data_IF_453646511720
#
_entry.id   IF_453646511720
#
_cell.length_a   1.000
_cell.length_b   1.000
_cell.length_c   1.000
_cell.angle_alpha   90.00
_cell.angle_beta   90.00
_cell.angle_gamma   90.00
#
_symmetry.space_group_name_H-M   'P 1'
#
loop_
_entity.id
_entity.type
_entity.pdbx_description
1 polymer ?
#
# COMPACT_ATOMS: atom_id res chain seq x y z
N UNK A 1 14.66 -15.19 11.06
CA UNK A 1 13.17 -13.59 10.24
C UNK A 1 12.41 -13.18 11.90
N UNK A 2 12.57 -14.03 12.55
CA UNK A 2 11.61 -13.10 14.33
C UNK A 2 12.09 -12.22 14.58
N UNK A 3 13.26 -12.63 14.82
CA UNK A 3 14.12 -10.99 15.26
C UNK A 3 14.23 -10.01 15.09
N UNK A 4 14.35 -9.77 13.34
CA UNK A 4 14.26 -8.87 12.49
C UNK A 4 12.89 -8.47 12.14
N UNK A 5 11.88 -8.83 12.33
CA UNK A 5 10.85 -8.57 12.09
C UNK A 5 9.20 -8.30 12.67
N UNK A 6 10.12 -8.71 14.67
CA UNK A 6 9.33 -8.54 15.34
C UNK A 6 10.02 -8.26 16.66
N UNK A 7 11.32 -8.08 16.75
CA UNK A 7 11.88 -7.47 17.86
C UNK A 7 11.59 -5.84 18.11
N UNK A 8 10.69 -5.12 19.15
CA UNK A 8 10.68 -3.91 19.07
C UNK A 8 11.84 -2.56 18.95
N UNK A 9 13.12 -3.54 19.50
CA UNK A 9 14.40 -2.51 19.81
C UNK A 9 14.92 -2.58 18.41
N UNK A 10 14.98 -3.76 17.48
CA UNK A 10 15.71 -4.30 16.75
C UNK A 10 14.92 -2.90 15.38
N UNK A 11 13.11 -3.56 15.34
CA UNK A 11 12.95 -2.83 14.54
C UNK A 11 12.56 -0.78 14.97
N UNK A 12 12.56 -0.34 16.29
CA UNK A 12 13.19 0.72 16.34
C UNK A 12 14.62 1.66 15.79
N UNK A 13 15.33 0.89 15.89
CA UNK A 13 16.80 0.92 15.64
C UNK A 13 16.70 1.10 13.70
N UNK A 14 16.11 -0.09 13.29
CA UNK A 14 15.97 -0.17 11.90
C UNK A 14 15.54 1.35 11.71
N UNK A 15 14.17 1.74 12.14
CA UNK A 15 13.77 2.79 11.20
C UNK A 15 14.55 4.26 12.11
N UNK A 16 15.38 4.60 12.84
CA UNK A 16 16.07 5.21 13.64
C UNK A 16 17.34 5.67 12.60
N UNK A 17 18.20 4.42 11.59
CA UNK A 17 19.24 4.22 10.99
C UNK A 17 18.28 4.88 9.43
N UNK A 18 17.92 3.92 8.76
CA UNK A 18 17.01 4.11 7.78
C UNK A 18 15.88 5.02 7.17
N UNK A 19 15.51 5.44 8.45
CA UNK A 19 13.84 6.19 8.13
C UNK A 19 12.99 5.38 7.59
N UNK A 20 13.28 3.91 7.46
CA UNK A 20 12.19 2.96 7.24
C UNK A 20 11.11 2.93 8.07
N UNK A 21 9.52 3.39 7.52
CA UNK A 21 8.31 2.45 8.87
C UNK A 21 8.60 1.49 9.24
N UNK A 22 8.96 0.56 10.51
CA UNK A 22 8.77 -0.60 10.49
C UNK A 22 6.80 -0.91 10.95
N UNK A 23 6.88 -2.39 10.79
CA UNK A 23 5.41 -2.52 11.05
C UNK A 23 5.22 -3.37 12.71
N UNK A 24 6.36 -2.67 13.65
CA UNK A 24 6.27 -2.68 15.00
C UNK A 24 5.25 -1.79 15.98
N UNK A 25 4.34 -1.48 16.17
CA UNK A 25 3.26 -0.30 16.61
C UNK A 25 4.02 0.32 17.47
N UNK A 26 4.50 -0.50 18.65
CA UNK A 26 5.07 -0.28 19.99
C UNK A 26 6.16 1.08 19.78
N UNK A 27 7.32 0.40 18.90
CA UNK A 27 8.26 1.20 18.45
C UNK A 27 7.66 2.32 17.90
N UNK A 28 6.98 2.32 16.87
CA UNK A 28 6.49 3.83 15.80
C UNK A 28 5.37 4.35 16.59
N UNK A 29 4.56 3.96 17.95
CA UNK A 29 4.20 5.00 18.38
C UNK A 29 4.96 5.69 19.78
N UNK A 30 6.30 4.77 19.95
CA UNK A 30 7.29 5.73 20.78
C UNK A 30 7.69 6.92 19.67
N UNK A 31 8.25 6.28 18.77
CA UNK A 31 8.87 7.11 17.91
C UNK A 31 8.46 8.33 17.15
N UNK A 32 7.10 8.29 17.28
CA UNK A 32 5.65 9.37 16.94
C UNK A 32 5.94 10.39 17.84
N UNK A 33 6.38 10.06 18.97
CA UNK A 33 6.29 11.10 20.27
C UNK A 33 7.51 11.95 20.45
N UNK A 34 8.82 11.21 20.06
CA UNK A 34 9.86 11.59 20.46
C UNK A 34 9.94 12.79 19.59
N UNK A 35 11.36 13.68 19.67
CA UNK A 35 12.17 14.75 18.79
C UNK A 35 12.64 13.94 17.45
N UNK A 36 12.53 12.87 17.18
CA UNK A 36 13.13 12.44 16.06
C UNK A 36 12.27 13.16 14.60
N UNK A 37 13.30 13.10 13.96
CA UNK A 37 13.47 14.08 12.71
C UNK A 37 14.52 13.53 11.63
N UNK A 38 13.86 13.77 10.25
CA UNK A 38 13.81 13.18 8.85
C UNK A 38 14.87 14.70 8.93
N UNK A 39 16.01 14.88 8.70
CA UNK A 39 16.39 15.58 8.01
C UNK A 39 16.22 15.71 6.26
N UNK A 40 16.36 14.60 5.58
CA UNK A 40 15.97 14.91 4.18
C UNK A 40 14.32 15.56 3.94
N UNK A 41 13.30 15.46 4.72
CA UNK A 41 12.05 15.68 4.84
C UNK A 41 11.96 17.19 5.44
N UNK A 42 13.31 17.24 5.52
CA UNK A 42 13.52 19.39 5.89
C UNK A 42 12.66 19.24 7.89
N UNK A 43 13.29 18.01 8.35
CA UNK A 43 13.32 17.95 10.02
C UNK A 43 12.19 17.63 10.26
N UNK A 44 10.89 16.84 9.52
CA UNK A 44 9.65 16.35 9.60
C UNK A 44 10.32 15.25 10.56
N UNK A 45 9.10 14.60 11.32
CA UNK A 45 8.70 13.45 11.90
C UNK A 45 7.87 12.73 11.13
N UNK A 46 8.20 12.13 10.40
CA UNK A 46 7.22 11.55 9.81
C UNK A 46 6.67 9.90 9.96
N UNK A 47 7.61 9.73 10.94
CA UNK A 47 6.85 8.11 11.71
C UNK A 47 5.39 9.01 12.50
N UNK A 48 5.05 9.98 13.02
CA UNK A 48 4.11 10.69 13.46
C UNK A 48 2.94 10.41 12.75
N UNK A 49 3.24 11.13 11.50
CA UNK A 49 2.17 11.13 10.02
C UNK A 49 1.73 9.52 10.10
N UNK A 50 2.73 8.47 9.53
CA UNK A 50 2.64 7.37 9.64
C UNK A 50 1.66 6.50 10.55
N UNK A 51 1.90 6.74 11.94
CA UNK A 51 2.04 5.85 13.06
C UNK A 51 -0.05 6.01 13.37
N UNK A 52 -0.07 7.17 12.71
CA UNK A 52 -1.68 7.64 12.72
C UNK A 52 -2.42 7.56 11.50
N UNK A 53 -1.51 7.16 10.30
CA UNK A 53 -1.87 6.50 9.23
C UNK A 53 -2.73 4.97 9.01
N UNK A 54 -1.06 4.32 9.34
CA UNK A 54 -1.24 2.71 9.77
C UNK A 54 -2.46 2.07 9.65
N UNK A 55 -3.04 2.31 11.21
CA UNK A 55 -4.56 1.57 11.98
C UNK A 55 -5.45 1.96 11.04
N UNK A 56 -5.31 2.60 9.76
CA UNK A 56 -6.46 3.24 8.85
C UNK A 56 -6.30 2.39 7.53
N UNK A 57 -5.00 1.24 7.67
CA UNK A 57 -4.73 0.13 6.37
C UNK A 57 -6.06 -0.95 6.57
N UNK A 58 -6.59 -1.07 5.14
CA UNK A 58 -7.99 -2.06 5.30
C UNK A 58 -7.17 -2.74 4.33
N UNK A 59 -7.29 -4.11 4.96
CA UNK A 59 -6.71 -5.42 4.08
C UNK A 59 -7.75 -6.52 3.33
N UNK A 60 -8.81 -5.95 3.61
CA UNK A 60 -10.04 -6.88 3.85
C UNK A 60 -10.47 -7.64 2.48
N UNK A 61 -9.76 -6.91 1.66
CA UNK A 61 -10.01 -7.58 -0.22
C UNK A 61 -8.68 -7.83 -0.56
N UNK A 62 -7.70 -8.46 0.07
CA UNK A 62 -6.15 -9.06 -0.12
C UNK A 62 -6.73 -10.34 -0.52
N UNK A 63 -6.51 -11.41 -1.34
CA UNK A 63 -6.62 -12.28 -1.76
C UNK A 63 -6.02 -13.39 -3.09
N UNK A 64 -6.45 -14.11 -3.34
CA UNK A 64 -5.33 -15.30 -4.42
C UNK A 64 -5.56 -14.75 -5.61
N UNK A 65 -6.26 -13.91 -5.90
CA UNK A 65 -6.66 -12.89 -7.50
C UNK A 65 -5.53 -11.93 -7.13
N UNK A 66 -5.12 -11.13 -6.04
CA UNK A 66 -4.30 -10.05 -6.41
C UNK A 66 -3.55 -9.90 -7.44
N UNK A 67 -2.54 -10.51 -8.07
CA UNK A 67 -1.56 -10.77 -8.60
C UNK A 67 -1.91 -10.52 -9.86
N UNK A 68 -3.22 -11.08 -10.27
CA UNK A 68 -3.86 -11.14 -11.68
C UNK A 68 -4.53 -9.86 -11.95
N UNK A 69 -5.48 -9.64 -10.51
CA UNK A 69 -5.93 -8.28 -10.73
C UNK A 69 -5.13 -7.09 -11.16
N UNK A 70 -4.29 -7.06 -10.32
CA UNK A 70 -3.39 -5.69 -10.47
C UNK A 70 -2.65 -5.85 -11.92
N UNK A 71 -2.04 -6.70 -12.22
CA UNK A 71 -1.83 -6.99 -13.98
C UNK A 71 -2.96 -6.58 -14.66
N UNK A 72 -4.07 -6.94 -14.44
CA UNK A 72 -4.94 -6.85 -15.36
C UNK A 72 -5.39 -5.56 -15.60
N UNK A 73 -5.25 -4.97 -14.41
CA UNK A 73 -5.57 -3.38 -13.85
C UNK A 73 -4.80 -2.83 -14.65
N UNK A 74 -3.45 -2.98 -14.34
CA UNK A 74 -2.23 -1.77 -14.84
C UNK A 74 -1.68 -2.01 -16.50
N UNK A 75 -2.50 -2.88 -16.94
CA UNK A 75 -2.26 -2.80 -18.56
C UNK A 75 -4.14 -2.47 -18.65
N UNK A 76 -5.03 -2.76 -18.40
CA UNK A 76 -5.98 -1.80 -18.90
C UNK A 76 -6.53 -0.28 -18.97
N UNK A 77 -5.53 0.23 -17.76
CA UNK A 77 -5.61 1.49 -17.28
C UNK A 77 -4.60 2.28 -17.89
N UNK A 78 -3.35 1.34 -18.04
CA UNK A 78 -2.10 2.47 -18.72
C UNK A 78 -2.64 3.34 -20.38
N UNK A 79 -3.60 2.82 -20.81
CA UNK A 79 -3.99 3.09 -22.17
C UNK A 79 -4.69 4.76 -22.06
N UNK A 80 -5.74 4.65 -20.14
CA UNK A 80 -6.41 5.81 -20.31
C UNK A 80 -5.12 6.78 -19.37
N UNK A 81 -3.94 6.74 -18.73
CA UNK A 81 -3.16 7.60 -18.36
C UNK A 81 -2.08 8.25 -19.32
N UNK A 82 -1.90 7.14 -20.67
CA UNK A 82 -1.79 7.43 -22.22
C UNK A 82 -2.18 8.28 -22.76
N UNK A 83 -3.99 8.42 -22.38
CA UNK A 83 -4.83 9.28 -22.90
C UNK A 83 -5.50 9.02 -24.59
N UNK A 84 -5.45 7.43 -24.37
CA UNK A 84 -5.57 6.45 -25.68
C UNK A 84 -6.93 6.24 -25.70
N UNK A 85 -7.54 6.05 -24.38
CA UNK A 85 -9.17 6.19 -24.09
C UNK A 85 -9.08 6.28 -22.81
N UNK A 86 -10.87 6.44 -22.49
CA UNK A 86 -11.09 7.18 -21.43
C UNK A 86 -11.30 6.33 -20.77
N UNK A 87 -11.72 7.11 -19.18
CA UNK A 87 -11.77 6.38 -17.85
C UNK A 87 -13.01 4.94 -17.89
N UNK A 88 -13.92 5.24 -18.61
CA UNK A 88 -15.19 4.21 -19.09
C UNK A 88 -15.03 2.66 -19.76
N UNK A 89 -14.26 3.17 -20.89
CA UNK A 89 -13.63 2.10 -21.98
C UNK A 89 -12.38 1.44 -20.83
N UNK A 90 -11.38 2.16 -20.14
CA UNK A 90 -10.65 1.15 -18.94
C UNK A 90 -11.36 0.32 -18.29
N UNK A 91 -12.07 0.91 -17.68
CA UNK A 91 -12.89 0.07 -16.52
C UNK A 91 -13.60 -1.09 -17.06
N UNK A 92 -14.18 -0.86 -18.71
CA UNK A 92 -14.70 -2.37 -19.43
C UNK A 92 -13.88 -3.09 -20.12
N UNK A 93 -12.38 -2.70 -20.07
CA UNK A 93 -11.23 -3.54 -20.72
C UNK A 93 -10.68 -4.50 -19.34
N UNK A 94 -10.90 -3.33 -18.29
CA UNK A 94 -10.25 -4.47 -16.81
C UNK A 94 -11.45 -5.31 -16.63
N UNK A 95 -12.59 -4.95 -16.56
CA UNK A 95 -13.54 -6.09 -16.42
C UNK A 95 -14.01 -7.60 -17.65
N UNK A 96 -13.35 -7.29 -18.72
CA UNK A 96 -13.50 -8.06 -19.70
C UNK A 96 -12.11 -8.85 -19.28
N UNK A 97 -10.93 -8.30 -19.28
CA UNK A 97 -9.59 -9.06 -18.90
C UNK A 97 -9.84 -10.06 -17.65
N UNK A 98 -10.93 -9.66 -16.20
CA UNK A 98 -11.24 -10.20 -14.88
C UNK A 98 -12.05 -11.52 -15.83
N UNK A 99 -13.17 -11.12 -16.42
CA UNK A 99 -14.09 -12.10 -16.41
C UNK A 99 -13.65 -13.47 -17.52
N UNK A 100 -12.41 -12.84 -18.13
CA UNK A 100 -11.77 -14.00 -19.41
C UNK A 100 -10.81 -14.74 -18.39
N UNK A 101 -9.61 -14.53 -17.34
CA UNK A 101 -8.60 -14.90 -16.56
C UNK A 101 -9.60 -15.33 -15.45
N UNK A 102 -10.62 -15.00 -14.65
CA UNK A 102 -11.68 -15.49 -13.56
C UNK A 102 -12.79 -15.36 -13.88
N UNK A 103 -13.72 -16.23 -14.81
CA UNK A 103 -14.53 -16.70 -15.00
C UNK A 103 -15.93 -16.37 -13.69
N UNK A 104 -15.30 -17.11 -12.54
CA UNK A 104 -15.84 -17.05 -11.39
C UNK A 104 -16.37 -15.99 -10.67
N UNK A 105 -15.54 -14.65 -11.21
CA UNK A 105 -15.70 -13.49 -10.64
C UNK A 105 -16.97 -13.14 -11.11
N UNK A 106 -18.06 -12.66 -10.72
CA UNK A 106 -19.21 -12.04 -11.52
C UNK A 106 -19.36 -10.70 -11.24
N UNK A 107 -19.24 -9.81 -10.43
CA UNK A 107 -19.05 -8.54 -9.79
C UNK A 107 -18.20 -7.78 -9.34
N UNK A 108 -17.84 -6.70 -10.18
CA UNK A 108 -17.14 -5.53 -10.01
C UNK A 108 -17.20 -4.55 -9.68
N UNK A 109 -16.72 -4.12 -8.28
CA UNK A 109 -17.31 -3.28 -7.19
C UNK A 109 -16.34 -1.77 -7.74
N UNK A 110 -16.26 -0.87 -8.10
CA UNK A 110 -16.14 0.52 -8.47
C UNK A 110 -15.87 1.17 -6.91
N UNK A 111 -14.84 1.69 -6.57
CA UNK A 111 -15.17 2.78 -5.41
C UNK A 111 -15.49 4.09 -5.96
N UNK A 112 -15.94 4.37 -4.74
CA UNK A 112 -16.73 5.85 -5.54
C UNK A 112 -16.12 7.13 -5.24
#
# INVERSE_FOLDING_TARGET
MQKLTCDASIMKNITEVTQDYTNNQTAMNELATTDFKSDFLGGQNHIALFAAAAPKIDMSNAGPYDQGLNESFQTAFKDYFDGTVDMTTAKANFETSLKEKYPELTTVVWPA
#
